data_IF_135930578972
#
_entry.id   IF_135930578972
#
_cell.length_a   1.000
_cell.length_b   1.000
_cell.length_c   1.000
_cell.angle_alpha   90.00
_cell.angle_beta   90.00
_cell.angle_gamma   90.00
#
_symmetry.space_group_name_H-M   'P 1'
#
loop_
_entity.id
_entity.type
_entity.pdbx_description
1 polymer ?
#
# COMPACT_ATOMS: atom_id res chain seq x y z
N UNK A 1 10.42 34.80 -35.67
CA UNK A 1 10.23 33.88 -34.70
C UNK A 1 11.62 33.02 -34.47
N UNK A 2 12.21 33.10 -33.52
CA UNK A 2 13.29 32.55 -33.17
C UNK A 2 12.99 31.36 -32.25
N UNK A 3 12.91 30.38 -33.01
CA UNK A 3 13.31 28.95 -32.40
C UNK A 3 14.05 28.93 -31.13
N UNK A 4 13.61 29.16 -30.00
CA UNK A 4 13.87 28.57 -28.84
C UNK A 4 14.83 27.20 -28.55
N UNK A 5 15.84 27.29 -29.07
CA UNK A 5 16.42 25.90 -28.96
C UNK A 5 16.69 25.86 -27.28
N UNK A 6 15.46 24.97 -26.88
CA UNK A 6 15.42 24.16 -25.69
C UNK A 6 17.04 23.61 -25.44
N UNK A 7 17.24 23.86 -24.63
CA UNK A 7 18.76 23.06 -23.42
C UNK A 7 18.58 21.53 -23.95
N UNK A 8 19.51 20.82 -23.89
CA UNK A 8 19.45 19.63 -24.64
C UNK A 8 19.20 19.11 -22.44
N UNK A 9 19.88 19.67 -21.32
CA UNK A 9 20.00 19.51 -20.48
C UNK A 9 18.39 19.65 -19.89
N UNK A 10 18.09 20.47 -20.30
CA UNK A 10 16.06 20.67 -19.87
C UNK A 10 15.79 19.98 -20.63
N UNK A 11 15.76 19.19 -21.89
CA UNK A 11 14.78 18.58 -22.18
C UNK A 11 14.88 17.24 -21.84
N UNK A 12 16.34 17.18 -21.14
CA UNK A 12 16.57 15.58 -20.50
C UNK A 12 15.75 15.90 -18.74
N UNK A 13 15.80 16.45 -18.19
CA UNK A 13 15.32 16.72 -17.00
C UNK A 13 13.51 16.39 -17.49
N UNK A 14 12.93 17.15 -18.30
CA UNK A 14 11.84 17.11 -18.60
C UNK A 14 11.42 15.69 -19.42
N UNK A 15 11.86 14.98 -19.91
CA UNK A 15 11.89 13.42 -20.06
C UNK A 15 12.35 12.17 -19.19
N UNK A 16 13.00 12.52 -18.49
CA UNK A 16 12.79 12.14 -16.68
C UNK A 16 11.66 12.13 -16.11
N UNK A 17 11.63 13.26 -15.68
CA UNK A 17 10.11 13.49 -14.48
C UNK A 17 9.03 12.57 -15.17
N UNK A 18 8.52 12.87 -16.75
CA UNK A 18 7.75 11.96 -17.70
C UNK A 18 8.23 10.75 -17.26
N UNK A 19 9.00 10.04 -17.14
CA UNK A 19 9.66 8.42 -17.29
C UNK A 19 9.02 8.33 -15.86
N UNK A 20 9.53 9.02 -14.89
CA UNK A 20 9.33 8.87 -13.65
C UNK A 20 8.20 8.63 -13.36
N UNK A 21 6.87 9.25 -13.26
CA UNK A 21 5.80 9.53 -13.21
C UNK A 21 5.47 8.21 -14.19
N UNK A 22 5.54 7.69 -15.53
CA UNK A 22 5.10 6.56 -15.68
C UNK A 22 5.30 5.15 -15.40
N UNK A 23 6.69 5.45 -15.14
CA UNK A 23 7.63 4.24 -14.47
C UNK A 23 6.79 3.92 -12.95
N UNK A 24 6.74 5.02 -12.31
CA UNK A 24 5.47 4.90 -10.68
C UNK A 24 4.51 4.07 -10.83
N UNK A 25 4.20 4.68 -11.82
CA UNK A 25 2.53 4.59 -12.16
C UNK A 25 2.78 2.86 -13.03
N UNK A 26 2.92 2.49 -13.61
CA UNK A 26 3.14 1.44 -14.06
C UNK A 26 3.35 0.14 -12.90
N UNK A 27 4.72 0.45 -12.39
CA UNK A 27 4.76 -0.43 -10.94
C UNK A 27 3.39 -0.56 -10.44
N UNK A 28 3.16 0.53 -9.87
CA UNK A 28 1.92 0.57 -9.04
C UNK A 28 0.81 -0.11 -9.54
N UNK A 29 0.08 0.21 -10.58
CA UNK A 29 -0.76 -0.57 -11.62
C UNK A 29 -0.10 -1.62 -11.65
N UNK A 30 1.05 -2.22 -12.05
CA UNK A 30 0.96 -3.21 -12.33
C UNK A 30 1.11 -4.48 -11.11
N UNK A 31 1.41 -4.15 -10.02
CA UNK A 31 0.85 -4.65 -8.78
C UNK A 31 0.00 -5.27 -8.22
N UNK A 32 -1.30 -4.10 -8.74
CA UNK A 32 -2.63 -4.15 -8.59
C UNK A 32 -3.29 -4.96 -9.54
N UNK A 33 -2.31 -5.78 -10.44
CA UNK A 33 -3.42 -6.58 -11.11
C UNK A 33 -2.58 -7.94 -10.57
N UNK A 34 -1.70 -8.12 -10.24
CA UNK A 34 -1.16 -9.33 -10.05
C UNK A 34 -1.19 -9.69 -8.09
N UNK A 35 -1.63 -8.61 -7.53
CA UNK A 35 -1.66 -8.74 -6.03
C UNK A 35 -2.61 -7.95 -5.39
N UNK A 36 -4.01 -8.29 -5.14
CA UNK A 36 -5.11 -8.04 -4.90
C UNK A 36 -4.99 -7.06 -3.41
N UNK A 37 -5.27 -5.88 -3.59
CA UNK A 37 -5.25 -5.73 -1.98
C UNK A 37 -6.68 -6.34 -0.84
N UNK A 38 -7.15 -6.54 0.17
CA UNK A 38 -7.78 -7.04 1.09
C UNK A 38 -8.66 -6.09 1.27
N UNK A 39 -10.34 -6.08 0.98
CA UNK A 39 -11.17 -5.12 1.07
C UNK A 39 -11.61 -5.36 2.40
N UNK A 40 -12.37 -4.69 2.98
CA UNK A 40 -12.82 -4.92 4.15
C UNK A 40 -13.97 -5.34 4.31
N UNK A 41 -15.04 -5.54 3.28
CA UNK A 41 -16.42 -6.24 3.40
C UNK A 41 -16.27 -7.61 3.08
N UNK A 42 -14.78 -8.11 2.67
CA UNK A 42 -14.61 -9.62 1.98
C UNK A 42 -14.68 -10.36 3.71
N UNK A 43 -14.21 -9.26 4.69
CA UNK A 43 -14.27 -10.17 6.20
C UNK A 43 -15.47 -9.44 6.43
N UNK A 44 -15.46 -8.40 6.50
CA UNK A 44 -16.79 -7.91 7.62
C UNK A 44 -18.17 -7.95 7.34
N UNK A 45 -18.20 -8.13 5.94
CA UNK A 45 -20.12 -7.67 4.97
C UNK A 45 -19.76 -6.20 4.87
N UNK A 46 -21.17 -5.86 4.20
CA UNK A 46 -21.58 -4.46 3.56
C UNK A 46 -21.72 -4.15 5.31
N UNK A 47 -21.57 -3.29 6.00
CA UNK A 47 -22.59 -2.12 6.73
C UNK A 47 -23.45 -1.68 6.42
N UNK A 48 -24.57 -2.25 6.39
CA UNK A 48 -26.14 -1.82 5.79
C UNK A 48 -26.42 -1.02 7.23
N UNK A 49 -26.73 0.36 6.81
CA UNK A 49 -27.26 1.34 7.67
C UNK A 49 -28.40 0.58 7.61
N UNK A 50 -29.04 0.90 9.12
CA UNK A 50 -30.41 0.06 9.54
C UNK A 50 -30.99 1.45 8.76
N UNK A 51 -31.85 0.45 7.73
CA UNK A 51 -33.36 1.21 7.35
C UNK A 51 -33.66 2.16 8.71
N UNK A 52 -33.43 3.52 8.79
CA UNK A 52 -34.26 4.31 9.27
C UNK A 52 -35.58 3.90 9.35
N UNK A 53 -35.73 3.56 10.24
CA UNK A 53 -37.58 3.65 10.31
C UNK A 53 -37.72 4.78 11.22
N UNK A 54 -38.81 5.38 9.96
CA UNK A 54 -39.17 6.38 10.19
C UNK A 54 -39.90 6.26 11.28
N UNK A 55 -39.75 7.61 12.09
CA UNK A 55 -40.16 7.69 13.51
C UNK A 55 -41.78 7.31 14.37
N UNK A 56 -42.77 6.79 13.09
CA UNK A 56 -44.18 6.66 13.52
C UNK A 56 -45.05 5.00 13.24
N UNK A 57 -44.03 4.02 13.19
CA UNK A 57 -44.45 3.01 13.52
C UNK A 57 -43.69 2.07 14.41
N UNK A 58 -44.49 1.45 15.72
CA UNK A 58 -44.18 0.62 16.80
C UNK A 58 -44.32 -0.58 16.47
N UNK A 59 -42.88 -1.28 15.89
CA UNK A 59 -42.97 -2.50 15.30
C UNK A 59 -42.81 -3.04 16.60
N UNK A 60 -43.44 -4.23 17.14
CA UNK A 60 -42.66 -4.84 18.03
C UNK A 60 -42.30 -6.43 17.64
N UNK A 61 -41.34 -6.57 17.87
CA UNK A 61 -40.63 -8.02 17.91
C UNK A 61 -40.84 -9.16 18.54
N UNK A 62 -40.58 -10.78 18.64
CA UNK A 62 -40.31 -11.61 19.32
C UNK A 62 -39.19 -10.84 20.42
N UNK A 63 -39.33 -11.86 21.57
CA UNK A 63 -38.74 -11.70 22.45
C UNK A 63 -37.83 -12.57 23.11
N UNK A 64 -37.57 -13.36 21.60
CA UNK A 64 -36.69 -14.92 21.65
C UNK A 64 -34.86 -14.02 21.82
N UNK A 65 -34.14 -15.04 22.03
CA UNK A 65 -32.73 -14.60 22.15
C UNK A 65 -31.80 -14.96 21.30
N UNK A 66 -30.70 -14.82 20.86
CA UNK A 66 -29.70 -15.64 20.39
C UNK A 66 -28.50 -15.58 20.72
N UNK A 67 -27.89 -16.41 21.49
CA UNK A 67 -26.21 -16.58 22.25
C UNK A 67 -25.56 -16.53 21.23
N UNK A 68 -25.12 -15.53 21.83
CA UNK A 68 -23.30 -15.47 20.61
C UNK A 68 -22.19 -16.34 21.32
N UNK A 69 -21.20 -16.70 20.14
CA UNK A 69 -19.94 -17.29 20.55
C UNK A 69 -19.27 -16.87 21.53
N UNK A 70 -19.21 -15.77 21.84
CA UNK A 70 -18.34 -15.20 23.53
C UNK A 70 -19.53 -15.24 24.41
N UNK A 71 -20.57 -15.77 24.65
CA UNK A 71 -21.85 -15.72 26.16
C UNK A 71 -22.52 -14.99 25.79
N UNK A 72 -22.42 -13.92 25.14
CA UNK A 72 -23.47 -12.68 25.39
C UNK A 72 -24.95 -12.85 24.70
N UNK A 73 -25.78 -12.13 24.65
CA UNK A 73 -26.90 -12.44 23.84
C UNK A 73 -27.34 -11.37 23.17
N UNK A 74 -28.13 -11.12 21.81
CA UNK A 74 -28.77 -10.31 21.30
C UNK A 74 -30.18 -10.49 21.10
N UNK A 75 -30.72 -9.47 21.23
CA UNK A 75 -32.26 -9.65 20.93
C UNK A 75 -32.51 -9.30 19.53
N UNK A 76 -33.91 -9.57 18.94
CA UNK A 76 -34.40 -8.46 17.56
C UNK A 76 -34.47 -7.34 17.85
N UNK A 77 -33.89 -6.74 16.44
CA UNK A 77 -34.11 -5.42 16.64
C UNK A 77 -35.34 -4.74 15.30
N UNK A 78 -36.11 -4.18 15.89
CA UNK A 78 -37.42 -3.55 15.20
C UNK A 78 -36.41 -2.61 14.05
N UNK A 79 -35.69 -2.17 14.27
CA UNK A 79 -34.38 -1.49 13.45
C UNK A 79 -34.21 -1.93 11.91
N UNK A 80 -34.13 -3.51 12.30
CA UNK A 80 -34.07 -4.47 11.53
C UNK A 80 -34.55 -5.18 11.00
N UNK A 81 -35.76 -5.21 10.73
CA UNK A 81 -37.48 -5.68 10.45
C UNK A 81 -37.47 -6.68 11.22
N UNK A 82 -37.04 -6.95 12.68
CA UNK A 82 -36.97 -7.40 13.51
C UNK A 82 -36.32 -8.84 13.43
N UNK A 83 -34.83 -8.63 12.92
CA UNK A 83 -34.04 -9.52 12.65
C UNK A 83 -33.05 -9.54 13.87
N UNK A 84 -32.13 -10.38 14.10
CA UNK A 84 -31.18 -10.57 14.84
C UNK A 84 -29.85 -9.48 14.49
N UNK A 85 -28.97 -8.90 15.53
CA UNK A 85 -28.12 -8.08 14.62
C UNK A 85 -26.94 -9.66 15.21
N UNK A 86 -26.06 -8.74 14.27
CA UNK A 86 -24.51 -9.97 14.57
C UNK A 86 -24.11 -9.58 15.62
N UNK A 87 -23.67 -10.70 16.34
CA UNK A 87 -22.86 -10.65 17.28
C UNK A 87 -21.43 -10.13 17.73
N UNK A 88 -21.52 -9.34 18.84
CA UNK A 88 -20.16 -8.33 19.10
C UNK A 88 -18.69 -9.06 18.84
N UNK A 89 -18.47 -10.32 18.93
CA UNK A 89 -18.00 -10.92 18.26
C UNK A 89 -17.05 -11.23 17.40
N UNK A 90 -18.09 -11.02 16.42
CA UNK A 90 -18.07 -11.80 15.03
C UNK A 90 -17.69 -10.35 14.53
N UNK A 91 -17.78 -9.28 14.87
CA UNK A 91 -17.07 -8.13 14.85
C UNK A 91 -15.92 -8.02 14.55
N UNK A 92 -15.53 -8.42 16.14
CA UNK A 92 -13.64 -8.67 16.56
C UNK A 92 -13.06 -9.61 15.78
N UNK A 93 -13.66 -10.81 15.42
CA UNK A 93 -13.15 -11.41 14.77
C UNK A 93 -12.77 -11.29 13.23
N UNK A 94 -13.89 -10.45 12.77
CA UNK A 94 -13.74 -9.69 10.88
C UNK A 94 -12.55 -9.28 11.56
N UNK A 95 -12.52 -7.80 11.88
CA UNK A 95 -11.53 -6.87 12.20
C UNK A 95 -9.96 -7.61 12.38
N UNK A 96 -10.01 -8.43 12.84
CA UNK A 96 -8.55 -9.19 13.28
C UNK A 96 -8.36 -9.69 12.21
N UNK A 97 -8.90 -10.48 11.40
CA UNK A 97 -8.74 -11.01 9.84
C UNK A 97 -8.55 -10.52 9.32
N UNK A 98 -9.03 -9.06 9.50
CA UNK A 98 -9.35 -8.01 8.00
C UNK A 98 -7.34 -7.68 8.17
N UNK A 99 -7.25 -6.59 9.67
CA UNK A 99 -6.04 -6.74 10.01
C UNK A 99 -4.80 -7.54 9.56
N UNK A 100 -5.05 -8.80 9.71
CA UNK A 100 -3.69 -9.44 9.92
C UNK A 100 -3.74 -9.82 8.52
N UNK A 101 -4.78 -9.76 7.38
CA UNK A 101 -4.73 -9.90 5.73
C UNK A 101 -3.95 -8.33 5.39
N UNK A 102 -4.22 -7.49 5.84
CA UNK A 102 -3.98 -6.11 5.13
C UNK A 102 -2.24 -6.20 5.83
N UNK A 103 -1.87 -5.71 6.81
CA UNK A 103 -0.81 -6.67 7.58
C UNK A 103 0.02 -7.33 6.35
N UNK A 104 0.07 -8.61 6.27
CA UNK A 104 0.38 -9.21 5.30
C UNK A 104 0.32 -8.72 3.88
N UNK A 105 -0.90 -8.07 3.40
CA UNK A 105 -0.42 -7.77 2.05
C UNK A 105 0.82 -6.23 1.74
N UNK A 106 0.69 -5.57 2.61
CA UNK A 106 1.48 -3.87 3.15
C UNK A 106 2.90 -4.76 3.01
N UNK A 107 3.67 -5.94 4.24
CA UNK A 107 4.51 -6.39 3.95
C UNK A 107 4.90 -7.12 2.50
N UNK A 108 4.10 -7.77 1.60
CA UNK A 108 4.48 -8.24 0.45
C UNK A 108 4.90 -7.09 -0.08
N UNK A 109 3.57 -6.32 -0.62
CA UNK A 109 3.67 -4.99 -1.52
C UNK A 109 4.60 -4.10 -1.35
N UNK A 110 5.59 -4.17 0.57
CA UNK A 110 6.81 -3.22 0.85
C UNK A 110 8.31 -4.09 0.00
N UNK A 111 7.76 -5.25 0.19
CA UNK A 111 8.99 -5.93 -0.84
C UNK A 111 9.47 -6.22 -2.18
N UNK A 112 8.51 -6.29 -3.17
CA UNK A 112 8.04 -6.17 -4.33
C UNK A 112 8.86 -4.81 -4.53
N UNK A 113 8.45 -3.62 -3.86
CA UNK A 113 8.39 -2.03 -3.89
C UNK A 113 10.03 -2.20 -3.84
N UNK A 114 10.20 -2.22 -2.55
CA UNK A 114 11.73 -2.44 -2.20
C UNK A 114 12.64 -3.08 -3.33
N UNK A 115 12.76 -3.79 -3.72
CA UNK A 115 13.19 -4.85 -4.42
C UNK A 115 12.90 -3.97 -5.74
N UNK A 116 12.42 -3.73 -6.63
CA UNK A 116 12.24 -3.26 -7.37
C UNK A 116 13.12 -1.74 -7.76
N UNK A 117 12.38 -1.24 -6.43
CA UNK A 117 13.40 0.29 -6.47
C UNK A 117 14.99 -0.01 -5.98
N UNK A 118 14.79 -0.95 -5.24
CA UNK A 118 16.44 -0.84 -5.00
C UNK A 118 17.16 -1.09 -6.52
N UNK A 119 16.76 -2.12 -7.49
CA UNK A 119 16.96 -2.65 -8.88
C UNK A 119 17.38 -1.21 -9.92
N UNK A 120 16.60 -0.22 -9.53
CA UNK A 120 16.42 1.08 -9.93
C UNK A 120 17.14 1.91 -9.75
N UNK A 121 17.45 1.83 -8.57
CA UNK A 121 18.81 3.13 -7.81
C UNK A 121 20.15 2.52 -8.25
N UNK A 122 20.25 1.12 -8.54
CA UNK A 122 21.37 0.52 -8.91
C UNK A 122 22.10 0.73 -10.46
N UNK A 123 20.68 0.71 -11.18
CA UNK A 123 20.44 0.85 -12.73
C UNK A 123 20.84 2.38 -12.72
N UNK A 124 20.22 3.22 -12.16
CA UNK A 124 20.45 4.74 -12.24
C UNK A 124 22.08 4.98 -11.78
N UNK A 125 22.40 4.58 -10.96
CA UNK A 125 23.98 4.47 -10.34
C UNK A 125 24.85 4.48 -11.04
N UNK A 126 24.80 3.46 -11.73
CA UNK A 126 25.92 2.79 -12.69
C UNK A 126 25.33 3.11 -14.28
N UNK A 127 24.17 3.56 -14.55
CA UNK A 127 24.39 4.06 -16.38
C UNK A 127 25.23 5.22 -16.53
N UNK A 128 25.94 5.31 -17.36
CA UNK A 128 27.01 6.41 -18.27
C UNK A 128 25.68 7.28 -18.80
N UNK A 129 24.45 6.86 -19.11
CA UNK A 129 23.61 7.94 -19.67
C UNK A 129 23.13 9.01 -18.44
N UNK A 130 23.16 10.08 -18.32
CA UNK A 130 22.53 11.25 -17.82
C UNK A 130 20.56 10.75 -17.33
N UNK A 131 20.40 10.52 -18.54
CA UNK A 131 18.70 10.28 -18.54
C UNK A 131 18.60 9.30 -17.69
N UNK A 132 18.90 8.00 -17.58
CA UNK A 132 18.70 6.85 -16.89
C UNK A 132 19.67 7.13 -15.72
N UNK A 133 20.51 7.91 -15.46
CA UNK A 133 21.07 8.45 -13.98
C UNK A 133 19.70 8.99 -13.02
N UNK A 134 19.25 10.01 -13.94
CA UNK A 134 18.24 10.86 -13.12
C UNK A 134 16.97 9.60 -12.68
N UNK A 135 16.29 9.44 -14.06
CA UNK A 135 15.41 8.69 -13.53
C UNK A 135 15.30 7.28 -13.23
N UNK A 136 16.59 6.40 -12.90
CA UNK A 136 16.46 5.38 -12.20
C UNK A 136 16.94 5.97 -10.75
N UNK A 137 17.41 7.05 -10.33
CA UNK A 137 17.67 6.85 -8.66
C UNK A 137 16.23 7.97 -8.58
N UNK A 138 15.74 8.64 -8.87
CA UNK A 138 14.57 9.13 -8.60
C UNK A 138 13.23 7.87 -9.03
N UNK A 139 13.19 7.57 -9.53
CA UNK A 139 11.86 6.32 -9.97
C UNK A 139 12.43 5.27 -8.67
N UNK A 140 13.59 4.74 -8.11
CA UNK A 140 14.03 3.74 -6.98
C UNK A 140 13.89 4.12 -5.87
N UNK A 141 13.95 5.35 -5.48
CA UNK A 141 13.75 6.63 -4.09
C UNK A 141 12.27 6.43 -3.98
N UNK A 142 11.06 7.09 -4.81
CA UNK A 142 10.12 6.98 -4.59
C UNK A 142 9.51 5.21 -4.27
N UNK A 143 9.92 4.34 -5.34
CA UNK A 143 8.93 3.11 -5.02
C UNK A 143 9.47 2.40 -3.26
N UNK A 144 11.06 2.79 -3.05
CA UNK A 144 11.46 2.54 -1.63
C UNK A 144 10.66 3.56 -0.69
N UNK A 145 10.29 4.70 -1.16
CA UNK A 145 9.94 5.59 0.07
C UNK A 145 8.63 4.86 0.18
N UNK A 146 7.29 4.99 -0.69
CA UNK A 146 6.43 4.25 -1.07
C UNK A 146 6.27 3.11 -0.19
N UNK A 147 6.98 1.89 -0.74
CA UNK A 147 6.86 0.82 -0.01
C UNK A 147 7.05 1.09 1.92
N UNK A 148 7.83 1.79 2.41
CA UNK A 148 8.60 2.10 3.72
C UNK A 148 7.04 2.90 3.79
N UNK A 149 6.27 3.65 3.69
CA UNK A 149 5.35 4.12 4.34
C UNK A 149 4.02 3.09 4.05
N UNK A 150 4.18 2.33 3.32
CA UNK A 150 2.82 1.41 3.19
C UNK A 150 3.02 0.05 4.40
N UNK A 151 4.41 -0.04 4.63
CA UNK A 151 4.63 -1.14 5.43
C UNK A 151 4.87 -0.69 7.22
N UNK A 152 4.35 0.64 7.47
CA UNK A 152 4.91 1.38 8.26
C UNK A 152 4.23 0.71 10.01
N UNK A 153 3.09 -0.57 9.98
CA UNK A 153 3.13 -1.57 11.05
C UNK A 153 4.08 -2.35 11.61
N UNK A 154 4.67 -2.75 10.70
CA UNK A 154 6.02 -3.60 11.06
C UNK A 154 7.53 -2.82 11.09
N UNK A 155 7.55 -1.93 12.06
CA UNK A 155 8.79 -1.21 12.03
C UNK A 155 9.91 -1.65 12.20
N UNK A 156 9.83 -3.02 12.60
CA UNK A 156 11.11 -3.92 12.75
C UNK A 156 12.03 -4.27 11.29
N UNK A 157 10.55 -5.01 10.37
CA UNK A 157 11.09 -4.90 8.82
C UNK A 157 11.48 -4.42 8.13
N UNK A 158 10.56 -2.84 8.15
CA UNK A 158 11.25 -1.60 7.34
C UNK A 158 12.45 -1.55 8.13
N UNK A 159 13.03 -1.52 9.49
CA UNK A 159 14.03 -0.73 9.63
C UNK A 159 15.60 -1.73 9.19
N UNK A 160 14.99 -3.29 8.93
CA UNK A 160 16.38 -4.01 8.90
C UNK A 160 16.63 -4.15 7.14
N UNK A 161 15.30 -3.53 6.40
CA UNK A 161 15.34 -3.90 4.93
C UNK A 161 15.83 -2.38 5.06
N UNK A 162 15.74 -1.29 5.56
CA UNK A 162 16.94 -0.22 5.36
C UNK A 162 17.93 -0.09 5.87
N UNK A 163 18.70 -0.77 6.56
CA UNK A 163 20.07 -0.99 6.68
C UNK A 163 20.92 -1.93 6.19
N UNK A 164 20.22 -2.17 5.32
CA UNK A 164 20.64 -4.00 4.20
C UNK A 164 20.42 -2.78 3.04
N UNK A 165 19.58 -2.12 2.58
CA UNK A 165 19.50 -1.47 1.52
C UNK A 165 20.81 -0.19 1.82
N UNK A 166 20.79 0.44 2.69
CA UNK A 166 21.81 1.48 2.66
C UNK A 166 23.33 0.79 2.62
N UNK A 167 23.63 -0.31 3.34
CA UNK A 167 24.87 -1.22 3.27
C UNK A 167 24.79 -1.48 2.03
N UNK A 168 24.25 -2.18 1.34
CA UNK A 168 24.36 -2.79 -0.25
C UNK A 168 24.62 -1.28 -1.25
N UNK A 169 23.81 -0.92 -1.04
CA UNK A 169 23.95 0.64 -1.54
C UNK A 169 25.52 1.76 -1.79
N UNK A 170 25.88 1.40 -0.13
CA UNK A 170 26.68 2.10 0.18
C UNK A 170 28.50 1.18 -0.05
N UNK A 171 28.44 0.18 -0.15
CA UNK A 171 29.20 -0.44 -0.61
C UNK A 171 29.32 -0.55 -2.24
N UNK A 172 28.81 -1.03 -2.59
CA UNK A 172 28.78 -0.35 -4.31
C UNK A 172 29.12 0.84 -4.60
N UNK A 173 28.48 1.76 -3.93
CA UNK A 173 28.72 2.69 -4.38
C UNK A 173 30.31 3.29 -4.46
N UNK A 174 30.94 3.10 -2.99
CA UNK A 174 31.94 3.32 -2.48
C UNK A 174 32.99 2.30 -3.72
N UNK A 175 32.90 1.12 -3.74
CA UNK A 175 33.59 0.84 -5.00
C UNK A 175 33.69 1.51 -6.06
N UNK A 176 32.65 1.80 -6.53
CA UNK A 176 32.76 2.53 -8.02
C UNK A 176 33.52 3.62 -8.41
N UNK A 177 33.10 4.51 -7.06
CA UNK A 177 34.43 5.75 -6.49
C UNK A 177 35.76 5.26 -6.60
N UNK A 178 35.99 4.45 -5.77
CA UNK A 178 37.57 4.18 -5.76
C UNK A 178 37.90 3.46 -7.02
N UNK A 179 37.48 2.83 -7.74
CA UNK A 179 37.55 2.02 -9.39
C UNK A 179 38.33 3.32 -10.16
N UNK A 180 37.50 4.56 -9.59
CA UNK A 180 37.91 5.84 -11.06
C UNK A 180 38.93 6.24 -10.42
N UNK A 181 39.57 5.90 -9.57
CA UNK A 181 40.88 6.22 -9.05
C UNK A 181 42.41 5.82 -9.73
N UNK A 182 42.18 4.32 -10.35
CA UNK A 182 42.95 3.71 -10.75
C UNK A 182 42.76 3.41 -11.97
#
# INVERSE_FOLDING_TARGET
MEKQKINKLALTIIVSVILTIILVSLVNVGISIFYDSPEYNDFCGEVRPSPVMKENETIVCAQDVKECPDGTTVSRDPARNCEFPPCKSEFQTCQEEYDKARESYNQVRFYILAVIGFALLLVGLFSPELLFQITGLATGGILVTEGIVTNFENKVVVFISLLLILVIFGIVAWRVINKKKD
#
